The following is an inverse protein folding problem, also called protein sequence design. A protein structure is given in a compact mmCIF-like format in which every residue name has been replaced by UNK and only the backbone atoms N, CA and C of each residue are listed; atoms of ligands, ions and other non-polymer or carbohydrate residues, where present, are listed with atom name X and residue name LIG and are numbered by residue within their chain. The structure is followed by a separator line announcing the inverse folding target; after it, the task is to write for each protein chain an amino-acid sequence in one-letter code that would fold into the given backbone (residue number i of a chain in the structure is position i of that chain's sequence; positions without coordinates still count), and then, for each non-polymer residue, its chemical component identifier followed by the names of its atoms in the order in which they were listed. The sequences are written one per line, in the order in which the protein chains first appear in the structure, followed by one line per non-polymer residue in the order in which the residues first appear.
data_IF_631181664533
#
_entry.id   IF_631181664533
#
_cell.length_a   1.000
_cell.length_b   1.000
_cell.length_c   1.000
_cell.angle_alpha   90.00
_cell.angle_beta   90.00
_cell.angle_gamma   90.00
#
_symmetry.space_group_name_H-M   'P 1'
#
loop_
_entity.id
_entity.type
_entity.pdbx_description
1 polymer ?
#
# COMPACT_ATOMS: atom_id res chain seq x y z
N UNK A 1 -14.31 9.64 -26.62
CA UNK A 1 -14.17 10.10 -25.14
C UNK A 1 -13.15 10.33 -25.04
N UNK A 2 -12.24 10.83 -25.59
CA UNK A 2 -10.93 11.96 -25.27
C UNK A 2 -11.36 13.37 -24.58
N UNK A 3 -12.36 13.59 -24.69
CA UNK A 3 -12.63 15.01 -24.45
C UNK A 3 -13.15 15.11 -22.91
N UNK A 4 -13.98 14.56 -22.06
CA UNK A 4 -14.29 14.44 -21.36
C UNK A 4 -13.26 14.75 -20.03
N UNK A 5 -12.71 13.86 -19.75
CA UNK A 5 -11.57 13.48 -18.72
C UNK A 5 -10.85 14.22 -19.09
N UNK A 6 -10.38 15.38 -19.90
CA UNK A 6 -9.44 16.21 -19.70
C UNK A 6 -9.91 17.63 -19.00
N UNK A 7 -11.19 17.67 -19.29
CA UNK A 7 -11.80 19.03 -18.23
C UNK A 7 -11.63 19.11 -16.88
N UNK A 8 -11.95 17.46 -16.68
CA UNK A 8 -12.62 17.00 -15.03
C UNK A 8 -10.92 17.12 -14.82
N UNK A 9 -10.20 17.03 -14.83
CA UNK A 9 -8.49 16.54 -14.14
C UNK A 9 -8.32 18.65 -14.14
N UNK A 10 -8.33 18.92 -14.54
CA UNK A 10 -7.68 20.70 -14.71
C UNK A 10 -8.88 21.27 -13.32
N UNK A 11 -10.05 20.77 -13.32
CA UNK A 11 -10.90 21.64 -12.15
C UNK A 11 -10.15 21.39 -11.30
N UNK A 12 -9.53 20.21 -10.98
CA UNK A 12 -9.56 19.32 -9.26
C UNK A 12 -8.55 19.70 -9.34
N UNK A 13 -7.12 20.66 -9.61
CA UNK A 13 -5.84 20.34 -9.35
C UNK A 13 -5.30 19.03 -9.57
N UNK A 14 -5.82 18.03 -10.37
CA UNK A 14 -4.82 16.59 -10.58
C UNK A 14 -4.26 16.71 -11.80
N UNK A 15 -2.65 16.68 -11.08
CA UNK A 15 -1.93 17.03 -12.48
C UNK A 15 -1.47 15.58 -13.54
N UNK A 16 -1.24 15.18 -12.21
CA UNK A 16 -0.69 13.17 -12.97
C UNK A 16 -1.54 11.88 -12.61
N UNK A 17 -2.89 12.60 -13.17
CA UNK A 17 -4.21 11.89 -13.23
C UNK A 17 -3.33 10.30 -14.67
N UNK A 18 -3.11 10.72 -15.69
CA UNK A 18 -2.73 9.69 -16.72
C UNK A 18 -1.12 9.27 -16.25
N UNK A 19 -0.92 7.72 -16.31
CA UNK A 19 0.36 7.50 -16.16
C UNK A 19 0.71 5.91 -17.34
N UNK A 20 1.54 6.32 -17.63
CA UNK A 20 2.31 5.99 -19.18
C UNK A 20 2.21 4.04 -18.14
N UNK A 21 1.60 3.00 -18.66
CA UNK A 21 1.13 1.22 -17.91
C UNK A 21 1.36 0.86 -19.05
N UNK A 22 1.34 -0.60 -18.86
CA UNK A 22 1.23 -2.12 -19.90
C UNK A 22 -0.06 -2.32 -19.32
N UNK A 23 -0.48 -3.16 -20.46
CA UNK A 23 -1.43 -4.01 -20.48
C UNK A 23 -1.52 -5.35 -20.98
N UNK A 24 -2.29 -6.20 -20.23
CA UNK A 24 -2.31 -7.61 -21.38
C UNK A 24 -3.37 -7.91 -21.55
N UNK A 25 -3.78 -8.39 -22.52
CA UNK A 25 -5.36 -8.83 -22.93
C UNK A 25 -5.00 -10.75 -23.58
N UNK A 26 -6.07 -11.48 -22.81
CA UNK A 26 -6.02 -12.90 -22.98
C UNK A 26 -7.25 -13.18 -24.20
N UNK A 27 -8.10 -12.42 -24.30
CA UNK A 27 -9.50 -12.60 -25.14
C UNK A 27 -10.42 -12.11 -23.87
N UNK A 28 -12.10 -12.28 -24.39
CA UNK A 28 -12.83 -11.39 -23.86
C UNK A 28 -12.80 -10.80 -22.67
N UNK A 29 -13.29 -10.99 -21.57
CA UNK A 29 -13.02 -9.83 -20.23
C UNK A 29 -11.84 -9.85 -19.34
N UNK A 30 -10.54 -11.03 -19.93
CA UNK A 30 -9.80 -11.05 -19.44
C UNK A 30 -8.43 -9.59 -19.85
N UNK A 31 -8.71 -8.61 -19.10
CA UNK A 31 -7.94 -7.53 -19.88
C UNK A 31 -7.24 -7.51 -18.15
N UNK A 32 -6.05 -6.53 -18.12
CA UNK A 32 -5.05 -6.66 -16.85
C UNK A 32 -4.43 -5.44 -16.93
N UNK A 33 -4.14 -4.36 -16.73
CA UNK A 33 -2.94 -3.58 -16.23
C UNK A 33 -1.41 -3.87 -15.89
N UNK A 34 -0.19 -3.92 -15.81
CA UNK A 34 0.64 -4.21 -14.82
C UNK A 34 0.43 -3.59 -13.49
N UNK A 35 -0.58 -2.80 -13.36
CA UNK A 35 -0.65 -2.50 -11.79
C UNK A 35 -1.40 -3.17 -11.20
N UNK A 36 -2.65 -3.97 -12.24
CA UNK A 36 -3.24 -4.54 -11.32
C UNK A 36 -3.17 -6.14 -11.02
N UNK A 37 -1.83 -6.69 -11.85
CA UNK A 37 -1.11 -7.96 -11.27
C UNK A 37 -0.28 -7.62 -10.17
N UNK A 38 0.43 -6.43 -10.24
CA UNK A 38 1.23 -6.17 -8.81
C UNK A 38 0.50 -6.50 -7.66
N UNK A 39 -0.51 -5.58 -7.55
CA UNK A 39 -1.35 -5.92 -6.93
C UNK A 39 -2.04 -7.11 -6.10
N UNK A 40 -2.14 -7.95 -7.04
CA UNK A 40 -2.62 -8.91 -6.83
C UNK A 40 -1.84 -9.88 -6.81
N UNK A 41 -0.83 -10.21 -6.71
CA UNK A 41 0.35 -10.80 -6.85
C UNK A 41 1.36 -10.31 -5.51
N UNK A 42 1.32 -9.09 -5.00
CA UNK A 42 1.29 -8.75 -3.64
C UNK A 42 0.36 -9.67 -2.28
N UNK A 43 -0.65 -9.25 -2.79
CA UNK A 43 -1.76 -9.52 -2.04
C UNK A 43 -1.69 -11.75 -1.78
N UNK A 44 -1.26 -12.28 -2.50
CA UNK A 44 -1.35 -13.47 -2.29
C UNK A 44 0.28 -13.45 -1.50
N UNK A 45 1.04 -12.77 -1.75
CA UNK A 45 2.43 -13.61 -1.45
C UNK A 45 2.39 -12.53 0.51
N UNK A 46 1.84 -11.50 0.63
CA UNK A 46 1.74 -10.84 1.86
C UNK A 46 0.46 -11.65 2.76
N UNK A 47 -0.73 -12.23 2.03
CA UNK A 47 -1.62 -12.76 2.79
C UNK A 47 -1.09 -13.00 4.05
N UNK A 48 -2.37 -12.71 5.22
CA UNK A 48 -1.68 -14.12 6.72
C UNK A 48 -2.95 -14.54 6.63
N UNK A 49 -3.31 -15.30 5.88
CA UNK A 49 -4.33 -16.13 5.69
C UNK A 49 -3.52 -17.71 6.81
N UNK A 50 -4.11 -18.65 7.80
CA UNK A 50 -3.19 -19.78 7.98
C UNK A 50 -3.24 -20.69 7.33
N UNK A 51 -3.90 -20.93 6.40
CA UNK A 51 -4.18 -21.97 5.54
C UNK A 51 -2.54 -22.53 5.01
N UNK A 52 -1.37 -21.54 4.74
CA UNK A 52 -0.32 -22.14 4.41
C UNK A 52 0.62 -21.50 4.56
N UNK A 53 2.34 -21.71 4.84
CA UNK A 53 3.53 -21.55 5.47
C UNK A 53 4.04 -20.12 4.28
N UNK A 54 4.02 -19.31 4.85
CA UNK A 54 5.10 -18.18 4.20
C UNK A 54 5.44 -18.59 2.70
N UNK A 55 5.98 -20.20 2.51
CA UNK A 55 6.18 -20.87 1.45
C UNK A 55 5.55 -20.71 0.69
N UNK A 56 4.37 -21.35 0.71
CA UNK A 56 2.74 -21.59 0.17
C UNK A 56 2.19 -20.40 -0.78
N UNK A 57 2.52 -19.33 0.23
CA UNK A 57 1.47 -17.61 0.17
C UNK A 57 2.93 -17.55 -1.63
N UNK A 58 3.72 -17.79 -1.30
CA UNK A 58 4.93 -17.46 -2.33
C UNK A 58 4.98 -18.19 -3.58
N UNK A 59 4.42 -19.36 -3.71
CA UNK A 59 4.26 -20.51 -4.49
C UNK A 59 3.07 -19.82 -4.82
N UNK A 60 1.91 -19.93 -4.48
CA UNK A 60 0.32 -18.96 -5.21
C UNK A 60 0.84 -17.76 -5.80
N UNK A 61 1.63 -16.82 -5.18
CA UNK A 61 1.89 -15.72 -5.55
C UNK A 61 2.89 -15.68 -7.46
N UNK A 62 3.55 -16.53 -7.26
CA UNK A 62 4.13 -16.82 -8.12
C UNK A 62 3.82 -18.26 -9.33
N UNK A 63 2.47 -19.03 -8.89
CA UNK A 63 1.41 -19.39 -9.90
C UNK A 63 0.88 -18.40 -10.35
N UNK A 64 0.39 -17.49 -9.85
CA UNK A 64 -0.65 -16.56 -10.29
C UNK A 64 -0.27 -15.64 -11.57
N UNK A 65 1.16 -15.82 -11.82
CA UNK A 65 1.99 -15.36 -12.83
C UNK A 65 1.55 -15.98 -14.29
N UNK A 66 1.30 -17.33 -14.26
CA UNK A 66 0.70 -18.64 -15.20
C UNK A 66 -0.39 -17.85 -15.70
N UNK A 67 -0.48 -17.48 -17.23
CA UNK A 67 -1.59 -17.47 -17.88
C UNK A 67 -2.92 -18.87 -17.39
N UNK A 68 -2.12 -20.30 -17.15
CA UNK A 68 -2.93 -20.92 -17.06
C UNK A 68 -4.06 -21.20 -15.73
N UNK A 69 -3.53 -19.69 -15.06
CA UNK A 69 -3.76 -20.21 -13.40
C UNK A 69 -4.32 -18.52 -13.21
N UNK A 70 -5.17 -18.28 -13.93
CA UNK A 70 -6.06 -17.10 -13.88
C UNK A 70 -7.12 -16.90 -12.90
N UNK A 71 -7.26 -18.28 -12.09
CA UNK A 71 -8.32 -17.76 -10.87
C UNK A 71 -7.11 -17.49 -9.58
N UNK A 72 -6.40 -17.72 -9.71
CA UNK A 72 -5.24 -17.36 -8.53
C UNK A 72 -4.88 -15.67 -8.70
N UNK A 73 -5.00 -15.22 -9.86
CA UNK A 73 -5.12 -13.91 -10.14
C UNK A 73 -6.07 -13.47 -9.68
N UNK A 74 -7.19 -13.27 -10.30
CA UNK A 74 -8.67 -13.19 -9.49
C UNK A 74 -8.68 -13.28 -8.36
N UNK A 75 -8.45 -14.21 -7.96
CA UNK A 75 -8.24 -14.33 -6.24
C UNK A 75 -7.59 -13.45 -5.28
N UNK A 76 -6.32 -13.59 -6.09
CA UNK A 76 -5.34 -11.72 -5.66
C UNK A 76 -5.72 -10.44 -5.56
N UNK A 77 -6.63 -10.28 -6.96
CA UNK A 77 -7.31 -9.12 -7.47
C UNK A 77 -8.45 -9.01 -5.56
N UNK A 78 -8.80 -9.76 -5.51
CA UNK A 78 -9.97 -9.72 -4.34
C UNK A 78 -9.54 -9.50 -2.76
N UNK A 79 -8.58 -10.28 -2.47
CA UNK A 79 -7.23 -9.59 -1.54
C UNK A 79 -7.12 -8.22 -1.67
N UNK A 80 -6.29 -7.78 -2.88
CA UNK A 80 -5.83 -6.51 -3.08
C UNK A 80 -6.79 -5.31 -3.01
N UNK A 81 -8.26 -5.29 -3.26
CA UNK A 81 -9.02 -4.69 -2.78
C UNK A 81 -9.81 -4.61 -1.10
N UNK A 82 -9.25 -6.00 -0.89
CA UNK A 82 -9.28 -5.88 1.27
C UNK A 82 -8.38 -4.76 1.59
N UNK A 83 -7.27 -5.18 0.83
CA UNK A 83 -5.74 -4.65 1.51
C UNK A 83 -5.67 -3.23 1.36
N UNK A 84 -6.27 -2.70 0.44
CA UNK A 84 -6.27 -1.41 -0.22
C UNK A 84 -7.18 -0.48 0.69
N UNK A 85 -8.87 -1.12 0.37
CA UNK A 85 -9.80 -0.55 2.00
C UNK A 85 -9.46 -0.09 3.01
N UNK A 86 -8.80 -1.49 3.94
CA UNK A 86 -8.01 -1.58 5.08
C UNK A 86 -7.45 -0.22 5.21
N UNK A 87 -6.29 -0.47 4.12
CA UNK A 87 -5.03 0.88 4.05
C UNK A 87 -5.82 2.50 4.40
N UNK A 88 -6.80 2.67 3.54
CA UNK A 88 -7.48 3.41 3.60
C UNK A 88 -8.51 3.80 5.16
N UNK A 89 -8.74 2.49 5.81
CA UNK A 89 -9.41 3.03 6.81
C UNK A 89 -8.05 3.32 8.06
N UNK A 90 -7.15 2.21 7.90
CA UNK A 90 -6.23 2.89 8.83
C UNK A 90 -5.52 3.86 8.91
N UNK A 91 -5.08 4.71 7.67
CA UNK A 91 -4.67 6.26 7.47
C UNK A 91 -5.72 7.01 7.83
N UNK A 92 -6.85 6.89 7.42
CA UNK A 92 -7.76 7.72 8.22
C UNK A 92 -7.80 7.70 9.91
N UNK A 93 -8.00 6.29 10.37
CA UNK A 93 -7.92 6.63 11.77
C UNK A 93 -6.55 7.08 12.35
N UNK A 94 -5.43 7.12 11.86
CA UNK A 94 -4.32 7.81 12.47
C UNK A 94 -4.42 9.01 12.20
N UNK A 95 -4.73 9.54 11.38
CA UNK A 95 -4.56 10.80 10.98
C UNK A 95 -5.94 11.83 11.63
N UNK A 96 -7.03 10.86 11.66
CA UNK A 96 -8.17 11.29 12.96
C UNK A 96 -8.22 11.25 14.42
N UNK A 97 -7.07 10.32 14.78
CA UNK A 97 -6.58 10.54 15.80
C UNK A 97 -5.66 11.22 16.56
N UNK A 98 -4.74 11.51 15.22
CA UNK A 98 -3.43 12.20 15.40
C UNK A 98 -2.26 11.37 15.68
N UNK A 99 -2.03 10.15 15.94
CA UNK A 99 -1.00 9.14 16.29
C UNK A 99 0.39 9.42 15.15
N UNK A 100 -0.09 10.35 14.30
CA UNK A 100 1.55 10.63 13.68
C UNK A 100 2.10 12.06 14.04
N UNK A 101 2.98 11.64 14.93
CA UNK A 101 3.66 12.18 15.80
C UNK A 101 5.39 12.57 15.21
N UNK A 102 5.58 14.35 15.64
CA UNK A 102 6.79 14.47 15.06
C UNK A 102 7.98 14.56 15.93
N UNK A 103 9.16 13.58 16.08
CA UNK A 103 10.16 13.15 17.15
C UNK A 103 11.14 13.65 17.06
N UNK A 104 11.19 15.51 16.14
CA UNK A 104 12.32 16.34 15.99
C UNK A 104 12.77 15.68 14.38
N UNK A 105 13.56 14.63 13.90
CA UNK A 105 14.03 14.84 13.05
C UNK A 105 12.99 13.50 12.01
N UNK A 106 12.60 13.23 12.38
CA UNK A 106 11.40 12.24 11.85
C UNK A 106 9.93 11.88 12.07
N UNK A 107 8.76 11.62 11.06
CA UNK A 107 7.58 11.31 11.93
C UNK A 107 7.49 9.77 12.20
N UNK A 108 6.78 9.46 13.42
CA UNK A 108 6.95 8.13 13.88
C UNK A 108 5.00 7.98 14.10
N UNK A 109 4.57 6.69 13.63
CA UNK A 109 3.31 6.09 14.18
C UNK A 109 3.66 4.85 14.16
N UNK A 110 2.77 4.46 15.14
CA UNK A 110 3.03 2.85 15.34
C UNK A 110 1.30 2.42 15.18
N UNK A 111 0.73 1.24 14.53
CA UNK A 111 -0.04 0.40 14.63
C UNK A 111 0.18 -0.40 15.88
N UNK A 112 -0.99 -0.51 16.91
CA UNK A 112 -1.63 -1.77 18.28
C UNK A 112 -2.12 -2.88 17.97
N UNK A 113 -2.08 -3.91 18.43
CA UNK A 113 -2.60 -4.78 18.47
C UNK A 113 -4.36 -4.60 17.96
N UNK A 114 -4.76 -3.93 19.13
CA UNK A 114 -6.07 -3.73 18.86
C UNK A 114 -7.06 -2.89 17.19
N UNK A 115 -6.05 -2.50 16.75
CA UNK A 115 -5.50 -1.74 15.43
C UNK A 115 -7.18 -3.03 14.33
N UNK A 116 -8.16 -2.26 14.30
CA UNK A 116 -8.60 -3.16 13.28
C UNK A 116 -7.67 -3.48 11.68
N UNK A 117 -7.54 -4.61 11.43
CA UNK A 117 -6.80 -5.61 10.24
C UNK A 117 -5.61 -5.04 10.41
N UNK A 118 -4.96 -5.08 11.71
CA UNK A 118 -3.16 -4.98 11.78
C UNK A 118 -2.42 -6.07 11.34
N UNK A 119 -3.04 -7.58 11.16
CA UNK A 119 -2.50 -8.63 11.12
C UNK A 119 -2.01 -8.75 8.91
N UNK A 120 -2.90 -7.57 8.65
CA UNK A 120 -2.72 -7.18 6.77
C UNK A 120 -1.68 -6.42 6.94
N UNK A 121 -0.90 -5.66 8.01
CA UNK A 121 -0.04 -4.50 7.90
C UNK A 121 1.19 -5.17 9.09
N UNK A 122 1.51 -6.53 9.26
CA UNK A 122 2.52 -7.27 9.89
C UNK A 122 4.20 -7.69 9.10
N UNK A 123 4.00 -8.01 8.17
CA UNK A 123 4.83 -7.99 7.28
C UNK A 123 5.44 -6.54 6.49
N UNK A 124 6.71 -6.79 6.03
CA UNK A 124 7.44 -5.42 5.80
C UNK A 124 6.86 -4.91 4.46
N UNK A 125 6.80 -5.93 3.51
CA UNK A 125 6.33 -5.32 2.57
C UNK A 125 4.86 -4.43 2.41
N UNK A 126 3.66 -4.76 2.93
CA UNK A 126 2.49 -4.48 3.15
C UNK A 126 2.73 -3.18 4.41
N UNK A 127 3.59 -3.32 4.93
CA UNK A 127 3.33 -2.03 5.85
C UNK A 127 4.05 -1.31 5.46
N UNK A 128 5.53 -1.20 4.34
CA UNK A 128 6.07 -0.47 3.41
C UNK A 128 5.13 0.64 2.92
N UNK A 129 4.19 -0.54 2.22
CA UNK A 129 3.21 0.07 1.40
C UNK A 129 2.00 1.03 2.25
N UNK A 130 1.96 0.51 3.55
CA UNK A 130 0.80 1.52 4.26
C UNK A 130 1.39 2.75 4.37
N UNK A 131 2.87 2.93 5.08
CA UNK A 131 3.58 3.79 5.69
C UNK A 131 3.53 5.00 4.67
N UNK A 132 3.50 4.43 2.93
CA UNK A 132 3.91 5.23 2.28
C UNK A 132 2.80 5.87 2.10
N UNK A 133 1.39 5.51 1.99
CA UNK A 133 0.37 6.00 1.75
C UNK A 133 -0.14 6.75 3.24
N UNK A 134 0.07 6.82 3.92
CA UNK A 134 -0.28 7.39 5.29
C UNK A 134 1.08 8.99 5.37
N UNK A 135 2.38 8.54 5.00
CA UNK A 135 3.20 9.96 4.68
C UNK A 135 2.14 10.42 3.76
N UNK A 136 2.18 10.59 2.36
CA UNK A 136 1.84 11.01 1.62
C UNK A 136 0.51 11.58 1.82
N UNK A 137 -0.48 11.08 2.93
CA UNK A 137 -1.85 11.41 2.78
C UNK A 137 -1.49 12.48 4.40
N UNK A 138 -0.69 12.37 5.06
CA UNK A 138 -0.35 13.20 6.18
C UNK A 138 0.45 14.32 6.01
N UNK A 139 1.26 14.66 4.51
CA UNK A 139 1.97 15.52 3.89
C UNK A 139 0.46 16.38 3.46
N UNK A 140 -0.25 16.14 2.61
CA UNK A 140 -1.62 16.88 2.24
C UNK A 140 -2.25 17.81 3.49
N UNK A 141 -2.80 16.38 4.54
CA UNK A 141 -3.33 17.66 5.59
C UNK A 141 -2.53 18.06 6.72
N UNK A 142 -1.29 18.32 6.65
CA UNK A 142 -0.81 18.96 7.82
C UNK A 142 -0.43 20.44 7.28
N UNK A 143 -0.45 21.66 8.27
CA UNK A 143 -0.01 22.58 7.67
C UNK A 143 1.14 23.05 8.18
N UNK A 144 1.68 22.15 8.75
CA UNK A 144 3.61 22.45 9.48
C UNK A 144 4.29 22.13 8.05
N UNK A 145 5.22 22.98 7.80
CA UNK A 145 6.01 22.93 6.93
C UNK A 145 6.97 22.09 7.10
N UNK A 146 7.67 22.15 7.82
CA UNK A 146 8.55 21.33 8.56
C UNK A 146 8.36 19.46 7.97
N UNK A 147 7.39 19.71 8.90
CA UNK A 147 6.67 18.10 8.92
C UNK A 147 6.28 17.42 7.78
N UNK A 148 6.13 18.42 6.70
CA UNK A 148 5.93 18.11 5.24
C UNK A 148 7.25 17.38 4.39
N UNK A 149 8.61 17.83 5.24
CA UNK A 149 9.61 17.45 4.71
C UNK A 149 10.70 16.30 5.59
N UNK A 150 9.78 15.66 6.68
CA UNK A 150 10.44 14.88 7.55
C UNK A 150 10.22 13.25 6.82
N UNK A 151 10.98 11.94 7.09
CA UNK A 151 10.88 10.67 6.62
C UNK A 151 9.82 10.37 8.26
N UNK A 152 9.42 9.02 7.58
CA UNK A 152 8.36 8.88 8.19
C UNK A 152 9.13 7.26 9.31
N UNK A 153 8.68 6.71 10.17
CA UNK A 153 8.82 5.92 10.73
C UNK A 153 7.90 4.84 11.30
N UNK A 154 7.53 3.93 10.93
CA UNK A 154 6.48 2.99 11.40
C UNK A 154 6.85 1.98 11.56
N UNK A 155 5.68 1.42 12.81
CA UNK A 155 5.88 0.08 13.40
C UNK A 155 4.44 -0.73 13.48
N UNK A 156 4.62 -2.09 13.53
CA UNK A 156 3.65 -2.65 13.64
C UNK A 156 4.17 -4.35 14.17
N UNK A 157 2.63 -5.22 14.86
CA UNK A 157 3.30 -5.98 16.00
C UNK A 157 3.48 -7.25 14.44
N UNK A 158 4.49 -7.99 15.43
CA UNK A 158 5.05 -8.90 14.41
C UNK A 158 4.81 -10.47 14.71
N UNK A 159 5.24 -10.37 16.30
CA UNK A 159 4.73 -11.74 17.16
C UNK A 159 4.40 -10.78 18.90
N UNK A 160 3.73 -11.22 18.92
CA UNK A 160 2.91 -10.78 20.55
C UNK A 160 3.60 -11.74 21.59
N UNK A 161 3.63 -13.18 21.75
CA UNK A 161 4.52 -14.25 22.09
C UNK A 161 5.96 -13.90 22.12
N UNK A 162 6.55 -13.27 21.15
CA UNK A 162 7.92 -12.77 21.68
C UNK A 162 8.20 -11.27 21.54
N UNK A 163 6.67 -10.59 22.01
CA UNK A 163 6.80 -9.18 22.00
C UNK A 163 8.13 -8.52 20.73
N UNK A 164 7.96 -9.05 19.55
CA UNK A 164 8.66 -8.48 18.69
C UNK A 164 7.69 -7.38 17.84
N UNK A 165 8.72 -6.50 16.76
CA UNK A 165 7.67 -5.53 16.03
C UNK A 165 8.45 -5.78 15.06
N UNK A 166 7.67 -5.34 13.91
CA UNK A 166 8.25 -4.98 12.15
C UNK A 166 8.21 -3.28 12.57
N UNK A 167 9.82 -3.12 11.90
CA UNK A 167 9.67 -1.67 11.33
C UNK A 167 10.29 -1.07 10.29
N UNK A 168 9.45 -0.17 9.79
CA UNK A 168 9.95 0.46 8.57
C UNK A 168 10.07 1.75 8.05
N UNK A 169 11.45 2.45 7.51
CA UNK A 169 11.57 3.87 7.73
C UNK A 169 11.43 3.77 5.95
N UNK A 170 10.23 4.98 5.54
CA UNK A 170 10.10 6.11 4.51
C UNK A 170 10.81 7.53 4.19
N UNK A 171 11.40 7.47 3.29
CA UNK A 171 12.26 8.79 2.68
C UNK A 171 10.91 9.82 3.01
N UNK A 172 11.05 11.35 2.54
CA UNK A 172 10.76 12.43 2.61
C UNK A 172 9.75 12.29 1.91
N UNK A 173 8.22 12.82 1.53
CA UNK A 173 7.37 12.69 0.30
C UNK A 173 7.86 13.85 -0.75
N UNK A 174 8.69 13.54 -1.65
CA UNK A 174 8.90 14.84 -2.84
C UNK A 174 8.40 14.52 -3.90
N UNK A 175 7.77 15.09 -5.12
CA UNK A 175 7.91 14.63 -6.45
C UNK A 175 9.09 14.49 -7.42
N UNK A 176 10.05 14.88 -6.60
CA UNK A 176 11.27 14.64 -7.30
C UNK A 176 12.67 13.38 -6.20
N UNK A 177 11.49 12.53 -5.94
CA UNK A 177 12.40 11.94 -4.48
C UNK A 177 13.34 10.93 -5.22
N UNK A 178 14.72 11.30 -5.44
CA UNK A 178 15.73 10.36 -5.85
C UNK A 178 16.01 9.39 -4.94
N UNK A 179 15.09 7.96 -4.73
CA UNK A 179 15.12 6.83 -4.30
C UNK A 179 16.53 6.67 -3.82
N UNK A 180 16.94 7.44 -2.87
CA UNK A 180 18.09 6.88 -2.43
C UNK A 180 18.52 5.36 -1.72
N UNK A 181 19.17 4.73 -2.13
CA UNK A 181 19.10 3.36 -1.79
C UNK A 181 20.32 3.13 -0.69
#
# INVERSE_FOLDING_TARGET
MQGDSHIASSHCRMKDMRVQTFSIHFGFKHKFLASDVVFATMSLMESPEKDGSGTDNFIQALDSLSRSNLDKLYHGLELAKKQLRATQQTIASCLCTNLVISQGPFLYCSLMEGTPDVVLFSKPASLSLLSRHLLKSFVCSTKNRRCKLLPLVMAAPLSMEQGTVTMVGIPPETDGSDRKK
#
